data_IF_776470646640
#
_entry.id   IF_776470646640
#
_cell.length_a   1.000
_cell.length_b   1.000
_cell.length_c   1.000
_cell.angle_alpha   90.00
_cell.angle_beta   90.00
_cell.angle_gamma   90.00
#
_symmetry.space_group_name_H-M   'P 1'
#
loop_
_entity.id
_entity.type
_entity.pdbx_description
1 polymer ?
#
# COMPACT_ATOMS: atom_id res chain seq x y z
N UNK A 1 -9.16 -14.23 7.19
CA UNK A 1 -8.81 -13.67 5.61
C UNK A 1 -10.09 -13.62 5.19
N UNK A 2 -10.72 -14.57 4.49
CA UNK A 2 -12.15 -14.90 4.01
C UNK A 2 -13.54 -13.72 4.55
N UNK A 3 -13.57 -13.81 5.52
CA UNK A 3 -14.27 -12.63 5.98
C UNK A 3 -14.02 -11.30 5.67
N UNK A 4 -12.65 -10.51 6.00
CA UNK A 4 -12.33 -9.65 5.46
C UNK A 4 -12.90 -8.84 4.08
N UNK A 5 -12.30 -10.50 3.07
CA UNK A 5 -12.20 -10.30 1.59
C UNK A 5 -13.79 -9.97 1.37
N UNK A 6 -14.90 -10.98 2.26
CA UNK A 6 -16.33 -10.66 1.79
C UNK A 6 -16.93 -9.41 2.05
N UNK A 7 -16.31 -8.64 3.49
CA UNK A 7 -16.32 -7.17 3.23
C UNK A 7 -16.38 -6.44 2.17
N UNK A 8 -15.35 -6.60 1.48
CA UNK A 8 -14.66 -6.18 0.33
C UNK A 8 -16.06 -5.83 -1.03
N UNK A 9 -16.70 -7.60 -0.84
CA UNK A 9 -18.04 -7.30 -1.79
C UNK A 9 -18.64 -6.67 -1.73
N UNK A 10 -19.09 -6.78 -0.15
CA UNK A 10 -20.18 -5.76 -0.27
C UNK A 10 -20.01 -3.75 0.06
N UNK A 11 -18.70 -3.38 -0.31
CA UNK A 11 -18.45 -2.08 -0.34
C UNK A 11 -19.30 -1.26 -1.94
N UNK A 12 -19.73 -0.24 -1.74
CA UNK A 12 -20.34 0.10 -2.65
C UNK A 12 -19.64 1.61 -3.40
N UNK A 13 -19.21 2.20 -2.80
CA UNK A 13 -18.20 3.71 -3.17
C UNK A 13 -16.95 3.70 -3.03
N UNK A 14 -16.36 3.41 -1.55
CA UNK A 14 -15.39 3.27 -1.79
C UNK A 14 -14.55 2.85 -0.68
N UNK A 15 -13.59 1.96 -1.00
CA UNK A 15 -12.46 1.48 -0.50
C UNK A 15 -10.94 1.44 -0.45
N UNK A 16 -10.70 2.09 1.04
CA UNK A 16 -9.17 2.72 1.34
C UNK A 16 -8.56 1.17 2.19
N UNK A 17 -7.17 0.99 1.67
CA UNK A 17 -6.79 -0.34 2.22
C UNK A 17 -5.27 0.26 2.75
N UNK A 18 -4.58 0.07 3.62
CA UNK A 18 -3.28 0.29 4.31
C UNK A 18 -2.95 -1.07 4.72
N UNK A 19 -1.72 -1.45 4.20
CA UNK A 19 -1.30 -2.89 4.19
C UNK A 19 0.25 -2.54 4.17
N UNK A 20 0.93 -2.65 5.24
CA UNK A 20 2.62 -2.57 4.72
C UNK A 20 3.60 -3.99 3.94
N UNK A 21 2.58 -4.68 4.07
CA UNK A 21 2.68 -6.07 2.87
C UNK A 21 1.54 -6.55 2.69
N UNK A 22 1.48 -6.92 0.82
CA UNK A 22 0.30 -6.71 -0.15
C UNK A 22 0.69 -8.03 -1.06
N UNK A 23 0.14 -8.77 -1.02
CA UNK A 23 0.29 -10.20 -1.99
C UNK A 23 -1.21 -10.85 -2.01
N UNK A 24 -2.58 -9.49 -2.57
CA UNK A 24 -3.49 -10.18 -2.69
C UNK A 24 -3.64 -11.70 -2.78
N UNK A 25 -2.99 -12.24 -4.24
CA UNK A 25 -3.11 -13.53 -5.08
C UNK A 25 -4.70 -13.22 -6.07
N UNK A 26 -5.09 -14.39 -6.66
CA UNK A 26 -5.91 -14.67 -7.71
C UNK A 26 -7.12 -14.13 -7.20
N UNK A 27 -7.66 -14.31 -6.36
CA UNK A 27 -9.01 -14.40 -5.59
C UNK A 27 -9.42 -12.54 -5.43
N UNK A 28 -7.87 -12.12 -4.41
CA UNK A 28 -8.43 -11.01 -4.34
C UNK A 28 -8.27 -10.14 -5.18
N UNK A 29 -7.38 -10.13 -5.89
CA UNK A 29 -7.51 -9.51 -7.13
C UNK A 29 -8.60 -9.50 -8.11
N UNK A 30 -9.63 -10.34 -8.50
CA UNK A 30 -10.39 -10.86 -9.05
C UNK A 30 -11.72 -9.79 -7.95
N UNK A 31 -11.69 -9.58 -6.71
CA UNK A 31 -12.57 -9.23 -5.87
C UNK A 31 -12.57 -7.64 -5.97
N UNK A 32 -11.14 -6.65 -6.42
CA UNK A 32 -10.83 -5.84 -6.64
C UNK A 32 -10.98 -5.05 -8.11
N UNK A 33 -11.13 -6.11 -8.59
CA UNK A 33 -11.57 -5.81 -10.12
C UNK A 33 -13.42 -5.85 -10.23
N UNK A 34 -13.72 -6.25 -9.55
CA UNK A 34 -14.98 -6.26 -9.20
C UNK A 34 -15.72 -5.31 -8.90
N UNK A 35 -15.47 -5.21 -7.85
CA UNK A 35 -15.29 -3.69 -6.99
C UNK A 35 -14.95 -2.69 -7.84
N UNK A 36 -13.95 -2.29 -8.50
CA UNK A 36 -14.05 -1.08 -9.70
C UNK A 36 -14.52 -1.05 -10.75
N UNK A 37 -15.27 -2.41 -11.39
CA UNK A 37 -16.29 -2.59 -12.23
C UNK A 37 -17.87 -2.56 -12.16
N UNK A 38 -17.97 -2.22 -10.67
CA UNK A 38 -18.97 -1.59 -10.02
C UNK A 38 -19.31 -0.14 -9.50
N UNK A 39 -17.81 0.74 -9.81
CA UNK A 39 -18.16 2.03 -10.04
C UNK A 39 -17.08 2.31 -8.42
N UNK A 40 -16.63 1.20 -7.70
CA UNK A 40 -16.46 1.76 -5.98
C UNK A 40 -14.80 2.08 -6.63
N UNK A 41 -14.55 3.35 -5.80
CA UNK A 41 -13.27 3.80 -5.85
C UNK A 41 -11.83 2.67 -5.17
N UNK A 42 -11.48 2.18 -5.24
CA UNK A 42 -10.56 1.38 -4.65
C UNK A 42 -9.42 2.15 -4.90
N UNK A 43 -8.32 2.05 -3.32
CA UNK A 43 -6.97 2.90 -2.86
C UNK A 43 -6.23 2.16 -2.15
N UNK A 44 -5.08 1.81 -2.33
CA UNK A 44 -3.97 1.15 -1.70
C UNK A 44 -2.81 1.84 -1.20
N UNK A 45 -2.66 1.65 0.35
CA UNK A 45 -1.29 2.24 0.16
C UNK A 45 -0.79 0.92 0.60
N UNK A 46 0.87 0.78 0.21
CA UNK A 46 1.81 -0.10 0.86
C UNK A 46 2.80 0.52 0.98
N UNK A 47 4.27 -0.50 1.79
CA UNK A 47 5.38 -0.08 1.38
C UNK A 47 6.12 -0.54 0.00
N UNK A 48 6.53 0.83 0.06
CA UNK A 48 7.75 0.71 -1.53
C UNK A 48 8.78 -0.15 -0.93
N UNK A 49 9.66 -0.46 -2.56
CA UNK A 49 10.71 -1.59 -2.08
C UNK A 49 11.78 -1.25 -0.61
N UNK A 50 12.06 0.41 -1.21
CA UNK A 50 12.95 1.33 0.09
C UNK A 50 12.20 1.19 1.56
N UNK A 51 11.28 1.33 1.95
CA UNK A 51 10.34 1.59 2.82
C UNK A 51 10.20 -0.13 3.47
N UNK A 52 10.62 -1.34 2.93
CA UNK A 52 10.38 -2.58 3.34
C UNK A 52 11.28 -3.33 4.06
N UNK A 53 11.27 -3.44 4.92
CA UNK A 53 12.20 -4.54 5.84
C UNK A 53 12.43 -6.20 5.40
N UNK A 54 11.86 -6.22 4.59
CA UNK A 54 11.30 -7.83 4.01
C UNK A 54 11.58 -7.72 2.57
N UNK A 55 12.51 -7.68 1.63
CA UNK A 55 12.78 -7.51 0.35
C UNK A 55 11.55 -8.65 -0.88
N UNK A 56 11.41 -9.91 0.21
CA UNK A 56 11.24 -10.96 -0.67
C UNK A 56 9.28 -10.67 -0.40
N UNK A 57 8.79 -9.89 0.57
CA UNK A 57 7.38 -9.49 0.35
C UNK A 57 7.68 -9.04 -0.96
N UNK A 58 8.35 -7.87 -0.85
CA UNK A 58 7.73 -6.47 -2.03
C UNK A 58 7.87 -7.54 -3.54
N UNK A 59 8.80 -8.48 -3.57
CA UNK A 59 8.79 -9.46 -4.77
C UNK A 59 7.58 -9.82 -5.11
N UNK A 60 6.66 -10.32 -4.08
CA UNK A 60 5.24 -10.54 -4.17
C UNK A 60 4.31 -9.50 -4.59
N UNK A 61 4.12 -8.74 -4.01
CA UNK A 61 3.54 -7.61 -4.42
C UNK A 61 3.72 -6.65 -5.93
N UNK A 62 4.97 -6.99 -6.25
CA UNK A 62 5.64 -6.34 -7.46
C UNK A 62 5.06 -6.96 -8.82
N UNK A 63 4.72 -8.35 -8.89
CA UNK A 63 4.11 -9.42 -10.00
C UNK A 63 2.96 -8.35 -9.63
N UNK A 64 2.00 -8.31 -8.90
CA UNK A 64 0.12 -7.78 -9.05
C UNK A 64 0.09 -5.91 -9.44
N UNK A 65 1.10 -5.04 -9.57
CA UNK A 65 1.31 -3.99 -9.40
C UNK A 65 0.59 -3.15 -10.88
N UNK A 66 1.27 -3.89 -12.09
CA UNK A 66 0.81 -3.45 -13.60
C UNK A 66 -1.22 -4.04 -13.62
N UNK A 67 -1.56 -4.85 -13.08
CA UNK A 67 -2.58 -6.13 -13.19
C UNK A 67 -3.84 -5.30 -12.06
N UNK A 68 -2.47 -4.30 -10.86
CA UNK A 68 -3.93 -3.68 -10.19
C UNK A 68 -4.38 -2.11 -11.21
N UNK A 69 -3.50 -1.90 -11.48
CA UNK A 69 -3.49 -0.47 -12.34
C UNK A 69 -4.46 -0.81 -13.60
N UNK A 70 -4.05 -1.90 -14.13
CA UNK A 70 -4.87 -1.84 -15.70
C UNK A 70 -6.31 -2.13 -15.28
N UNK A 71 -6.69 -3.11 -13.75
CA UNK A 71 -7.83 -2.84 -13.45
C UNK A 71 -8.74 -1.77 -12.85
N UNK A 72 -7.69 -0.87 -12.59
CA UNK A 72 -8.50 0.53 -12.13
C UNK A 72 -8.42 0.80 -10.53
N UNK A 73 -7.74 0.04 -9.95
CA UNK A 73 -7.17 0.14 -8.84
C UNK A 73 -6.02 1.21 -8.47
N UNK A 74 -6.08 2.46 -7.66
CA UNK A 74 -5.14 3.35 -7.68
C UNK A 74 -4.15 2.90 -6.16
N UNK A 75 -3.27 2.94 -6.64
CA UNK A 75 -1.66 2.53 -6.37
C UNK A 75 -0.83 3.27 -5.53
N UNK A 76 -0.69 3.40 -4.61
CA UNK A 76 0.35 3.97 -3.33
C UNK A 76 1.47 3.43 -3.06
N UNK A 77 2.82 4.07 -2.81
CA UNK A 77 3.84 3.57 -2.09
C UNK A 77 4.61 4.12 -1.04
N UNK A 78 5.04 3.74 -0.14
CA UNK A 78 5.22 4.68 1.18
C UNK A 78 6.65 5.09 0.54
N UNK A 79 6.81 6.50 0.75
CA UNK A 79 8.01 7.07 0.56
C UNK A 79 9.18 7.10 1.52
N UNK A 80 10.12 6.89 1.60
CA UNK A 80 11.22 5.93 2.30
C UNK A 80 11.88 7.36 2.85
N UNK A 81 11.77 8.41 3.00
CA UNK A 81 12.10 10.05 3.68
C UNK A 81 11.42 10.19 4.64
N UNK A 82 12.19 9.85 5.95
CA UNK A 82 11.58 10.75 7.29
C UNK A 82 10.92 11.82 6.96
N UNK A 83 11.71 12.92 6.38
CA UNK A 83 10.82 14.19 6.37
C UNK A 83 9.81 14.51 6.29
N UNK A 84 9.34 13.69 4.56
CA UNK A 84 8.05 13.80 3.84
C UNK A 84 6.86 13.06 4.87
N UNK A 85 7.73 11.86 5.38
CA UNK A 85 6.22 11.34 6.36
C UNK A 85 6.37 11.99 7.39
N UNK A 86 6.84 12.80 7.89
CA UNK A 86 6.26 13.69 9.31
C UNK A 86 6.04 14.74 8.72
N UNK A 87 6.15 15.38 8.05
CA UNK A 87 4.83 16.19 7.28
C UNK A 87 3.88 15.78 6.76
N UNK A 88 3.72 14.52 6.26
CA UNK A 88 2.52 13.99 6.08
C UNK A 88 1.30 13.24 7.26
N UNK A 89 1.57 13.12 8.27
CA UNK A 89 1.30 13.21 9.38
C UNK A 89 1.17 14.34 10.41
N UNK A 90 1.41 15.43 9.60
CA UNK A 90 1.27 16.75 11.01
C UNK A 90 1.68 16.74 12.07
N UNK A 91 3.06 15.53 12.03
CA UNK A 91 4.08 15.95 13.41
C UNK A 91 5.41 17.06 13.00
N UNK A 92 5.17 18.25 13.61
CA UNK A 92 5.98 19.04 13.65
C UNK A 92 6.97 18.34 14.34
N UNK A 93 8.27 19.67 13.26
CA UNK A 93 9.70 19.02 14.31
C UNK A 93 9.81 19.04 15.71
N UNK A 94 9.91 18.51 16.56
CA UNK A 94 10.70 18.87 17.90
C UNK A 94 11.50 18.25 17.95
N UNK A 95 12.84 18.35 17.96
CA UNK A 95 14.24 17.94 18.57
C UNK A 95 15.44 17.96 17.77
N UNK A 96 16.32 18.99 17.95
CA UNK A 96 17.45 18.39 17.25
C UNK A 96 18.22 17.07 17.70
N UNK A 97 18.25 16.27 17.11
CA UNK A 97 18.71 14.58 16.65
C UNK A 97 19.76 14.53 15.85
N UNK A 98 20.73 14.17 15.27
CA UNK A 98 21.92 14.28 14.18
C UNK A 98 20.75 13.00 13.73
N UNK A 99 20.78 13.12 11.92
CA UNK A 99 20.27 12.41 11.25
C UNK A 99 20.92 10.93 10.72
N UNK A 100 20.35 9.98 12.11
CA UNK A 100 20.36 8.43 11.48
C UNK A 100 19.22 8.13 10.60
N UNK A 101 19.99 7.76 9.09
CA UNK A 101 18.59 7.59 8.09
C UNK A 101 18.11 6.20 8.36
N UNK A 102 17.11 6.60 9.67
CA UNK A 102 16.51 5.25 9.71
C UNK A 102 15.03 5.56 8.95
N UNK A 103 15.00 4.51 8.20
CA UNK A 103 13.98 4.45 6.81
C UNK A 103 12.70 4.51 7.81
N UNK A 104 11.44 5.14 7.30
CA UNK A 104 10.42 4.90 7.99
C UNK A 104 9.55 3.19 6.92
N UNK A 105 8.66 2.97 7.82
CA UNK A 105 7.51 1.61 7.56
C UNK A 105 6.52 2.03 7.93
N UNK A 106 5.78 2.04 6.94
CA UNK A 106 4.08 1.73 7.52
C UNK A 106 4.60 0.07 8.07
N UNK A 107 3.11 0.19 9.49
CA UNK A 107 3.06 -0.81 10.61
C UNK A 107 1.20 -0.99 10.42
N UNK A 108 0.54 0.09 9.88
CA UNK A 108 -0.87 0.24 10.28
C UNK A 108 -1.57 -1.07 9.30
N UNK A 109 -2.19 -1.47 9.84
CA UNK A 109 -3.14 -2.15 8.47
C UNK A 109 -4.53 -1.81 9.29
N UNK A 110 -5.28 -1.48 7.88
CA UNK A 110 -6.20 -0.88 7.86
C UNK A 110 -7.18 -0.65 6.88
N UNK A 111 -8.67 -1.01 7.01
CA UNK A 111 -9.32 -0.93 5.96
C UNK A 111 -10.84 0.52 6.19
N UNK A 112 -11.05 1.09 5.33
CA UNK A 112 -12.04 1.74 5.14
C UNK A 112 -13.09 1.60 4.16
N UNK A 113 -14.16 1.41 4.36
CA UNK A 113 -15.39 0.48 3.47
C UNK A 113 -16.50 2.21 3.76
N UNK A 114 -16.64 2.90 2.41
CA UNK A 114 -17.81 3.28 2.22
C UNK A 114 -17.45 4.48 3.20
N UNK A 115 -16.83 4.85 4.07
CA UNK A 115 -16.65 6.18 5.04
C UNK A 115 -17.98 5.84 5.87
N UNK A 116 -17.77 4.45 6.48
CA UNK A 116 -19.37 4.33 7.78
C UNK A 116 -18.35 3.35 8.13
N UNK A 117 -17.39 2.06 7.68
CA UNK A 117 -17.05 1.30 8.21
C UNK A 117 -14.92 1.06 8.38
N UNK A 118 -14.52 1.02 9.35
CA UNK A 118 -13.12 0.89 9.83
C UNK A 118 -12.95 0.27 10.08
N UNK A 119 -11.73 -1.06 9.85
CA UNK A 119 -10.78 -2.03 10.31
C UNK A 119 -9.96 -1.32 10.07
N UNK A 120 -9.70 -2.21 12.29
CA UNK A 120 -7.77 -2.26 12.57
C UNK A 120 -7.40 -3.71 12.82
N UNK A 121 -6.20 -4.41 12.09
CA UNK A 121 -5.89 -5.20 12.89
C UNK A 121 -4.38 -5.53 12.60
N UNK A 122 -4.19 -6.75 12.79
CA UNK A 122 -2.99 -7.72 12.76
C UNK A 122 -2.70 -8.12 11.23
N UNK A 123 -3.73 -8.46 10.73
CA UNK A 123 -3.89 -8.86 9.30
C UNK A 123 -3.21 -8.36 8.25
N UNK A 124 -1.79 -8.71 7.60
CA UNK A 124 -1.61 -8.19 6.62
C UNK A 124 -2.58 -8.80 5.55
N UNK A 125 -2.41 -7.75 3.93
CA UNK A 125 -3.25 -8.74 2.79
C UNK A 125 -2.33 -9.97 2.07
N UNK A 126 -1.30 -10.79 2.83
CA UNK A 126 -0.40 -11.40 2.29
C UNK A 126 -1.19 -13.26 2.65
N UNK A 127 -0.40 -14.42 1.63
CA UNK A 127 -0.74 -15.41 1.92
C UNK A 127 -0.02 -16.33 3.38
N UNK A 128 1.00 -15.16 3.63
CA UNK A 128 1.94 -15.96 4.97
C UNK A 128 1.37 -15.54 6.45
N UNK A 129 0.03 -14.22 6.56
CA UNK A 129 -1.13 -13.80 7.46
C UNK A 129 -2.45 -14.68 7.20
N UNK A 130 -2.73 -15.37 5.91
CA UNK A 130 -3.82 -16.15 5.71
C UNK A 130 -2.86 -17.19 6.24
N UNK A 131 -2.03 -18.07 6.12
CA UNK A 131 -1.81 -19.62 6.15
C UNK A 131 -1.16 -19.72 7.31
N UNK A 132 -1.06 -19.24 8.04
CA UNK A 132 0.56 -18.98 9.45
C UNK A 132 -0.34 -18.47 10.27
N UNK A 133 -0.60 -17.17 10.43
CA UNK A 133 -0.26 -16.36 11.88
C UNK A 133 -1.98 -16.44 12.27
N UNK A 134 -2.18 -16.34 13.63
CA UNK A 134 -3.58 -15.77 13.79
C UNK A 134 -3.59 -14.37 14.01
N UNK A 135 -4.61 -13.66 13.21
CA UNK A 135 -4.72 -12.14 13.42
C UNK A 135 -6.17 -12.24 14.03
N UNK A 136 -6.17 -10.58 14.42
CA UNK A 136 -7.05 -10.05 15.17
C UNK A 136 -7.50 -8.80 14.61
N UNK A 137 -8.69 -8.90 14.35
CA UNK A 137 -9.58 -7.50 13.54
C UNK A 137 -10.32 -6.79 14.32
N UNK A 138 -10.72 -5.29 14.48
CA UNK A 138 -11.71 -4.66 15.52
C UNK A 138 -12.42 -4.12 14.67
N UNK A 139 -13.61 -4.51 14.10
CA UNK A 139 -14.56 -3.27 13.21
C UNK A 139 -15.34 -2.48 13.79
N UNK A 140 -15.13 -1.06 13.45
CA UNK A 140 -15.91 -0.32 13.68
C UNK A 140 -16.24 0.86 13.03
N UNK A 141 -18.28 0.44 13.24
CA UNK A 141 -19.06 1.16 12.11
C UNK A 141 -18.90 2.63 13.11
N UNK A 142 -18.37 3.42 12.76
CA UNK A 142 -18.52 5.15 12.81
C UNK A 142 -18.55 5.94 11.28
N UNK A 143 -18.97 6.87 11.62
CA UNK A 143 -18.88 7.78 10.01
C UNK A 143 -18.03 8.88 10.38
N UNK A 144 -17.72 9.02 11.84
CA UNK A 144 -16.88 10.38 12.55
C UNK A 144 -15.22 9.59 12.36
N UNK A 145 -15.26 7.67 12.70
CA UNK A 145 -13.99 7.79 12.78
C UNK A 145 -13.95 7.29 11.28
N UNK A 146 -14.64 6.73 10.67
CA UNK A 146 -13.73 6.61 9.15
C UNK A 146 -13.46 7.86 8.42
N UNK A 147 -14.50 8.94 8.70
CA UNK A 147 -13.77 10.47 8.12
C UNK A 147 -12.65 10.78 8.31
N UNK A 148 -12.62 10.86 10.17
CA UNK A 148 -11.56 10.78 10.66
C UNK A 148 -9.87 10.31 10.00
N UNK A 149 -10.06 8.96 10.06
CA UNK A 149 -9.20 7.95 9.64
C UNK A 149 -8.65 8.04 7.65
N UNK A 150 -9.63 8.62 7.25
CA UNK A 150 -9.50 8.61 6.06
C UNK A 150 -9.02 9.92 5.62
N UNK A 151 -9.22 11.06 6.21
CA UNK A 151 -8.64 12.46 6.51
C UNK A 151 -7.15 12.24 6.61
N UNK A 152 -6.46 11.58 7.92
CA UNK A 152 -5.54 11.37 8.49
C UNK A 152 -4.35 10.18 6.90
N UNK A 153 -5.04 9.15 6.57
CA UNK A 153 -4.95 8.51 5.65
C UNK A 153 -4.40 9.40 4.27
N UNK A 154 -5.79 10.28 3.73
CA UNK A 154 -5.65 10.66 3.11
C UNK A 154 -4.54 11.90 2.60
N UNK A 155 -4.19 12.13 3.91
CA UNK A 155 -3.14 13.20 3.86
C UNK A 155 -1.90 12.72 3.26
N UNK A 156 -1.35 11.49 3.91
CA UNK A 156 -0.11 10.39 3.62
C UNK A 156 -0.23 10.23 2.24
N UNK A 157 -1.28 9.66 1.45
CA UNK A 157 -1.27 9.38 -0.13
C UNK A 157 -0.94 10.62 -0.57
N UNK A 158 -1.34 11.66 -0.34
CA UNK A 158 -0.80 12.93 -1.16
C UNK A 158 0.47 13.14 -0.74
N UNK A 159 0.65 13.30 0.12
CA UNK A 159 2.52 14.25 1.04
C UNK A 159 3.65 13.57 1.20
N UNK A 160 3.11 12.03 1.42
CA UNK A 160 4.03 11.07 2.15
C UNK A 160 4.15 9.49 1.05
N UNK A 161 3.53 9.51 0.18
CA UNK A 161 3.41 8.38 -1.19
C UNK A 161 3.67 8.56 -2.23
N UNK A 162 4.67 7.88 -3.20
CA UNK A 162 4.72 7.67 -4.80
C UNK A 162 3.15 7.38 -5.29
N UNK A 163 2.50 7.91 -6.21
CA UNK A 163 1.62 7.69 -6.85
C UNK A 163 1.94 6.66 -7.79
N UNK A 164 1.45 5.25 -8.09
CA UNK A 164 2.13 4.76 -8.76
C UNK A 164 0.79 4.26 -10.22
N UNK A 165 1.49 4.39 -11.13
CA UNK A 165 0.40 5.13 -12.63
C UNK A 165 1.17 3.98 -13.90
N UNK A 166 0.50 4.05 -14.76
CA UNK A 166 0.57 3.35 -16.09
C UNK A 166 0.97 4.43 -17.20
N UNK A 167 2.06 4.86 -17.86
CA UNK A 167 2.08 5.69 -18.75
C UNK A 167 1.49 5.36 -20.10
N UNK A 168 1.33 5.83 -21.38
CA UNK A 168 0.56 5.43 -22.59
C UNK A 168 0.76 4.77 -22.97
N UNK A 169 2.39 3.24 -22.72
CA UNK A 169 2.92 2.51 -23.27
C UNK A 169 2.47 1.17 -22.25
N UNK A 170 2.13 1.53 -21.05
CA UNK A 170 1.74 0.34 -20.35
C UNK A 170 3.28 0.15 -19.49
N UNK A 171 3.76 1.15 -19.31
CA UNK A 171 4.77 1.40 -18.34
C UNK A 171 4.77 1.49 -17.24
N UNK A 172 5.49 1.22 -15.92
CA UNK A 172 5.20 2.03 -14.85
C UNK A 172 5.96 3.28 -14.50
N UNK A 173 5.23 3.95 -14.31
CA UNK A 173 5.86 5.33 -13.38
C UNK A 173 5.26 5.85 -12.16
N UNK A 174 6.06 5.87 -11.16
CA UNK A 174 5.82 6.30 -9.76
C UNK A 174 5.93 8.34 -9.72
N UNK A 175 4.95 8.67 -9.75
CA UNK A 175 4.92 10.28 -9.42
C UNK A 175 4.83 10.73 -8.26
N UNK A 176 5.70 11.95 -7.64
CA UNK A 176 6.36 12.65 -6.25
C UNK A 176 5.09 12.58 -5.47
N UNK A 177 5.41 12.38 -4.29
CA UNK A 177 4.56 13.40 -3.72
C UNK A 177 4.19 14.53 -3.57
N UNK A 178 3.29 15.23 -3.67
CA UNK A 178 2.50 16.54 -3.63
C UNK A 178 3.47 17.20 -2.67
N UNK A 179 4.00 18.57 -3.83
CA UNK A 179 4.77 19.43 -2.87
C UNK A 179 6.29 19.20 -2.53
N UNK A 180 6.41 17.80 -3.00
CA UNK A 180 8.16 17.47 -2.89
C UNK A 180 8.72 17.95 -4.24
N UNK A 181 9.98 18.19 -3.92
CA UNK A 181 10.64 18.68 -5.46
C UNK A 181 11.56 17.62 -6.25
N UNK A 182 10.66 15.87 -6.09
CA UNK A 182 11.14 15.14 -6.51
C UNK A 182 10.89 14.45 -7.69
N UNK A 183 11.54 14.46 -8.74
CA UNK A 183 11.08 14.00 -10.02
C UNK A 183 10.25 12.21 -9.98
N UNK A 184 9.55 12.51 -11.29
CA UNK A 184 8.84 11.37 -11.21
C UNK A 184 9.87 10.20 -11.97
N UNK A 185 9.53 8.58 -11.09
CA UNK A 185 10.75 8.11 -11.69
C UNK A 185 10.04 7.11 -12.84
N UNK A 186 11.14 6.43 -13.38
CA UNK A 186 9.95 5.04 -14.06
C UNK A 186 10.90 3.55 -13.49
N UNK A 187 11.64 3.58 -12.35
CA UNK A 187 11.82 2.69 -11.87
C UNK A 187 11.59 3.11 -10.00
N UNK A 188 11.15 1.80 -9.25
CA UNK A 188 10.91 1.73 -7.90
C UNK A 188 12.15 2.52 -7.32
N UNK A 189 11.58 3.72 -6.73
CA UNK A 189 12.26 5.17 -6.14
C UNK A 189 13.18 4.46 -4.78
N UNK A 190 14.11 5.38 -4.42
CA UNK A 190 14.77 5.14 -3.86
C UNK A 190 15.78 3.81 -3.68
N UNK A 191 15.99 3.37 -4.76
CA UNK A 191 16.63 1.97 -4.96
C UNK A 191 17.70 1.77 -5.54
N UNK A 192 19.12 1.06 -4.88
CA UNK A 192 20.49 0.50 -5.99
C UNK A 192 19.92 -0.19 -7.25
N UNK A 193 20.18 -0.29 -8.07
CA UNK A 193 20.82 -0.47 -9.46
C UNK A 193 20.82 -2.36 -9.14
N UNK A 194 21.72 -2.56 -8.37
CA UNK A 194 22.38 -4.12 -7.99
C UNK A 194 21.07 -5.11 -7.25
N UNK A 195 20.53 -3.70 -6.33
CA UNK A 195 19.29 -4.43 -5.56
C UNK A 195 18.10 -4.88 -6.41
N UNK A 196 18.08 -3.85 -7.37
CA UNK A 196 16.90 -4.13 -8.46
C UNK A 196 17.02 -5.23 -9.37
N UNK A 197 18.37 -5.60 -9.87
CA UNK A 197 18.86 -6.65 -10.83
C UNK A 197 18.68 -7.95 -10.08
N UNK A 198 19.08 -7.85 -8.68
CA UNK A 198 18.80 -8.91 -7.28
C UNK A 198 17.37 -9.86 -7.67
N UNK A 199 16.62 -8.79 -7.38
CA UNK A 199 15.41 -8.93 -6.88
C UNK A 199 14.76 -9.81 -8.24
N UNK A 200 14.90 -9.33 -9.86
CA UNK A 200 14.58 -9.75 -10.75
C UNK A 200 15.28 -10.81 -11.33
N UNK A 201 16.14 -11.29 -10.66
CA UNK A 201 16.71 -12.98 -10.70
C UNK A 201 16.10 -13.75 -9.74
N UNK A 202 15.64 -13.58 -8.29
CA UNK A 202 15.15 -14.03 -7.56
C UNK A 202 13.59 -14.10 -7.50
N UNK A 203 12.49 -13.03 -8.59
CA UNK A 203 11.58 -13.26 -8.39
C UNK A 203 11.06 -14.25 -8.90
N UNK A 204 11.45 -15.29 -10.03
CA UNK A 204 10.61 -16.31 -10.54
C UNK A 204 10.57 -17.60 -9.54
N UNK A 205 11.40 -17.58 -8.97
CA UNK A 205 11.84 -18.41 -7.77
C UNK A 205 10.80 -18.49 -6.43
N UNK A 206 10.68 -17.31 -6.16
CA UNK A 206 9.63 -17.61 -4.91
C UNK A 206 7.99 -17.69 -4.97
N UNK A 207 7.76 -18.54 -4.47
CA UNK A 207 6.08 -19.04 -4.71
C UNK A 207 5.10 -18.17 -3.66
N UNK A 208 4.20 -17.63 -4.51
CA UNK A 208 3.45 -16.63 -3.86
C UNK A 208 2.87 -17.04 -1.58
N UNK A 209 3.05 -18.88 -1.86
CA UNK A 209 2.70 -19.40 -0.75
C UNK A 209 3.80 -18.67 0.60
N UNK A 210 5.21 -18.50 0.34
CA UNK A 210 6.02 -17.83 1.13
C UNK A 210 6.23 -17.26 1.78
N UNK A 211 5.30 -15.62 0.77
CA UNK A 211 4.97 -13.88 0.71
C UNK A 211 3.77 -13.80 1.50
#
# INVERSE_FOLDING_TARGET
MDGLISLIEYVHKDLLIVSPYFVPGERMMAVFKAAVDRGVRVRILTNSLASNDAPVAHIGYARYREDLLKNGVELYELDSDPSNLRAAFGMGSTGNAAPQSKRVMLHSKVLVLDGTLTVIGSMNLDQRSKLQNTEIAVLVRSKRLSAETNTLIGHALRAGAWRVELDGNDALVWKPPQGSDLKEQTTDPDTSLPLRMMLKIIAPLVPDSVL
#
